data_IF_774815998783
#
_entry.id   IF_774815998783
#
_cell.length_a   1.000
_cell.length_b   1.000
_cell.length_c   1.000
_cell.angle_alpha   90.00
_cell.angle_beta   90.00
_cell.angle_gamma   90.00
#
_symmetry.space_group_name_H-M   'P 1'
#
loop_
_entity.id
_entity.type
_entity.pdbx_description
1 polymer ?
#
# COMPACT_ATOMS: atom_id res chain seq x y z
N UNK A 1 2.07 -3.36 31.01
CA UNK A 1 1.32 -4.37 30.58
C UNK A 1 0.21 -4.02 31.14
N UNK A 2 -0.73 -3.67 32.20
CA UNK A 2 -2.08 -3.79 32.34
C UNK A 2 -3.21 -3.95 31.80
N UNK A 3 -2.93 -4.20 30.63
CA UNK A 3 -4.01 -4.24 29.54
C UNK A 3 -4.80 -5.42 29.72
N UNK A 4 -4.77 -6.19 30.13
CA UNK A 4 -5.18 -7.50 30.81
C UNK A 4 -6.54 -7.24 31.37
N UNK A 5 -5.92 -6.55 32.68
CA UNK A 5 -7.22 -6.27 33.57
C UNK A 5 -8.53 -5.25 32.86
N UNK A 6 -7.88 -4.64 31.73
CA UNK A 6 -9.88 -4.30 31.74
C UNK A 6 -10.45 -5.09 30.49
N UNK A 7 -10.44 -6.10 30.55
CA UNK A 7 -11.20 -7.00 29.65
C UNK A 7 -12.40 -6.91 29.73
N UNK A 8 -13.73 -6.94 28.86
CA UNK A 8 -14.88 -6.59 29.15
C UNK A 8 -15.73 -5.23 30.38
N UNK A 9 -14.60 -4.21 30.28
CA UNK A 9 -14.53 -3.29 31.31
C UNK A 9 -15.58 -1.96 30.32
N UNK A 10 -16.62 -2.15 30.16
CA UNK A 10 -16.99 -0.53 29.54
C UNK A 10 -16.75 1.04 29.77
N UNK A 11 -15.90 1.36 29.11
CA UNK A 11 -15.57 2.63 29.07
C UNK A 11 -16.18 3.83 29.99
N UNK A 12 -17.36 3.48 29.58
CA UNK A 12 -18.28 4.35 30.14
C UNK A 12 -18.11 4.73 31.90
N UNK A 13 -18.02 3.53 31.99
CA UNK A 13 -18.05 3.33 33.75
C UNK A 13 -16.90 3.96 34.52
N UNK A 14 -15.60 4.36 33.49
CA UNK A 14 -14.10 4.82 33.93
C UNK A 14 -14.37 5.88 33.76
N UNK A 15 -14.94 6.38 34.84
CA UNK A 15 -15.02 7.90 35.09
C UNK A 15 -14.24 9.25 36.08
N UNK A 16 -13.46 10.49 36.13
CA UNK A 16 -12.86 10.52 36.60
C UNK A 16 -13.72 10.90 38.24
N UNK A 17 -14.97 10.70 38.56
CA UNK A 17 -15.93 10.75 39.81
C UNK A 17 -15.40 9.51 40.25
N UNK A 18 -15.31 8.32 40.26
CA UNK A 18 -14.38 7.36 40.61
C UNK A 18 -13.69 6.71 40.80
N UNK A 19 -12.62 7.99 40.73
CA UNK A 19 -10.97 7.80 40.43
C UNK A 19 -10.08 7.41 39.48
N UNK A 20 -11.10 7.48 38.23
CA UNK A 20 -10.16 6.54 37.00
C UNK A 20 -9.96 8.33 35.97
N UNK A 21 -8.48 8.15 36.25
CA UNK A 21 -7.92 9.12 35.09
C UNK A 21 -8.25 9.03 33.92
N UNK A 22 -8.53 9.80 33.01
CA UNK A 22 -8.97 10.03 31.85
C UNK A 22 -8.06 9.15 30.43
N UNK A 23 -6.85 8.79 31.10
CA UNK A 23 -6.20 7.94 30.60
C UNK A 23 -6.44 6.73 29.79
N UNK A 24 -6.95 5.84 31.36
CA UNK A 24 -7.48 5.03 31.62
C UNK A 24 -8.31 4.16 30.90
N UNK A 25 -9.22 5.46 31.19
CA UNK A 25 -10.55 5.19 29.52
C UNK A 25 -10.22 5.02 28.45
N UNK A 26 -9.26 5.57 28.10
CA UNK A 26 -8.61 5.52 26.55
C UNK A 26 -7.91 4.77 26.12
N UNK A 27 -7.69 4.06 27.19
CA UNK A 27 -6.88 3.11 27.10
C UNK A 27 -7.88 1.44 27.23
N UNK A 28 -8.91 2.05 27.95
CA UNK A 28 -10.43 0.33 27.64
C UNK A 28 -10.96 0.93 26.33
N UNK A 29 -11.06 2.01 25.69
CA UNK A 29 -11.66 2.18 24.16
C UNK A 29 -10.81 1.31 23.29
N UNK A 30 -9.04 2.42 23.34
CA UNK A 30 -8.50 1.68 21.84
C UNK A 30 -8.22 0.06 22.43
N UNK A 31 -8.42 -0.77 23.76
CA UNK A 31 -8.41 -2.33 23.58
C UNK A 31 -9.64 -2.54 23.05
N UNK A 32 -10.78 -2.12 23.29
CA UNK A 32 -12.36 -3.00 22.42
C UNK A 32 -12.08 -2.48 21.08
N UNK A 33 -11.56 -1.22 20.36
CA UNK A 33 -11.24 -1.39 19.15
C UNK A 33 -10.10 -2.67 18.88
N UNK A 34 -9.19 -2.34 19.21
CA UNK A 34 -8.41 -3.89 18.73
C UNK A 34 -8.72 -5.29 18.96
N UNK A 35 -10.21 -5.57 20.12
CA UNK A 35 -10.23 -6.65 20.02
C UNK A 35 -11.72 -6.96 19.14
N UNK A 36 -12.14 -6.05 18.45
CA UNK A 36 -12.54 -5.37 16.77
C UNK A 36 -12.19 -6.18 15.82
N UNK A 37 -10.54 -5.05 16.10
CA UNK A 37 -10.03 -5.32 14.74
C UNK A 37 -9.22 -6.22 14.86
N UNK A 38 -9.44 -7.31 15.36
CA UNK A 38 -8.39 -8.53 15.59
C UNK A 38 -9.38 -10.09 15.06
N UNK A 39 -10.53 -8.88 15.06
CA UNK A 39 -11.68 -9.91 14.23
C UNK A 39 -11.63 -9.91 12.47
N UNK A 40 -11.16 -8.58 11.60
CA UNK A 40 -10.68 -8.32 10.84
C UNK A 40 -9.03 -8.77 10.16
N UNK A 41 -9.23 -8.98 8.80
CA UNK A 41 -8.20 -9.60 7.78
C UNK A 41 -6.92 -8.48 8.14
N UNK A 42 -6.07 -8.83 8.34
CA UNK A 42 -4.92 -8.06 8.34
C UNK A 42 -4.16 -7.90 7.25
N UNK A 43 -4.55 -8.53 5.83
CA UNK A 43 -3.75 -8.52 4.84
C UNK A 43 -4.91 -8.30 3.79
N UNK A 44 -4.12 -8.06 1.96
CA UNK A 44 -4.92 -8.19 1.03
C UNK A 44 -6.04 -9.31 1.59
N UNK A 45 -7.48 -9.16 0.99
CA UNK A 45 -7.95 -10.30 0.28
C UNK A 45 -7.69 -10.95 -0.96
N UNK A 46 -7.26 -10.43 -1.26
CA UNK A 46 -6.28 -11.26 -2.92
C UNK A 46 -5.26 -11.71 -2.47
N UNK A 47 -4.50 -11.60 -1.30
CA UNK A 47 -3.49 -12.33 -0.97
C UNK A 47 -3.82 -13.53 -0.47
N UNK A 48 -5.10 -13.99 0.22
CA UNK A 48 -5.41 -15.50 0.71
C UNK A 48 -5.03 -16.07 -0.12
N UNK A 49 -4.76 -17.79 0.38
CA UNK A 49 -4.58 -18.59 -0.89
C UNK A 49 -5.54 -18.97 -1.22
N UNK A 50 -5.45 -19.60 -2.40
CA UNK A 50 -6.21 -19.75 -3.64
C UNK A 50 -6.14 -21.43 -3.85
N UNK A 51 -5.01 -22.19 -3.62
CA UNK A 51 -4.63 -23.45 -3.78
C UNK A 51 -5.16 -24.30 -2.98
N UNK A 52 -5.61 -25.12 -2.91
CA UNK A 52 -6.33 -26.58 -2.36
C UNK A 52 -5.19 -26.98 -1.36
N UNK A 53 -4.17 -26.97 -2.73
CA UNK A 53 -3.34 -28.33 -2.38
C UNK A 53 -1.88 -27.97 -1.21
N UNK A 54 -1.61 -26.63 -0.73
CA UNK A 54 -1.34 -25.57 -0.26
C UNK A 54 -1.85 -26.18 1.45
N UNK A 55 -0.49 -26.69 2.07
CA UNK A 55 -1.11 -26.51 3.66
C UNK A 55 -1.81 -25.80 4.64
N UNK A 56 -2.12 -24.64 4.00
CA UNK A 56 -2.74 -23.54 4.80
C UNK A 56 -4.44 -23.78 3.96
N UNK A 57 -5.53 -23.42 4.98
CA UNK A 57 -6.46 -22.91 4.38
C UNK A 57 -6.65 -22.15 2.88
N UNK A 58 -7.76 -22.54 2.18
CA UNK A 58 -8.16 -21.29 1.17
C UNK A 58 -8.75 -20.29 1.82
N UNK A 59 -9.03 -19.63 1.11
CA UNK A 59 -9.90 -18.07 1.64
C UNK A 59 -11.48 -18.97 1.25
N UNK A 60 -11.87 -19.68 0.74
CA UNK A 60 -13.18 -20.14 1.08
C UNK A 60 -13.48 -21.31 2.80
N UNK A 61 -12.01 -21.68 2.88
CA UNK A 61 -12.13 -22.25 3.71
C UNK A 61 -11.99 -21.40 4.93
N UNK A 62 -11.03 -20.37 4.77
CA UNK A 62 -11.55 -19.29 6.05
C UNK A 62 -13.12 -18.82 6.28
N UNK A 63 -13.69 -18.46 5.31
CA UNK A 63 -14.99 -17.77 4.96
C UNK A 63 -15.77 -18.81 5.48
N UNK A 64 -15.87 -20.16 5.50
CA UNK A 64 -17.10 -21.21 6.01
C UNK A 64 -16.35 -21.43 7.79
N UNK A 65 -14.63 -21.35 8.22
CA UNK A 65 -14.37 -20.96 9.49
C UNK A 65 -15.04 -20.23 10.06
N UNK A 66 -14.77 -18.33 9.26
CA UNK A 66 -15.73 -17.70 10.22
C UNK A 66 -17.19 -17.73 10.34
N UNK A 67 -17.54 -18.15 8.95
CA UNK A 67 -19.41 -18.68 9.32
C UNK A 67 -19.81 -19.42 10.14
N UNK A 68 -19.02 -20.40 10.49
CA UNK A 68 -19.28 -21.38 11.43
C UNK A 68 -18.93 -20.72 13.51
N UNK A 69 -17.65 -19.65 12.81
CA UNK A 69 -17.62 -19.19 14.54
C UNK A 69 -18.75 -17.44 14.81
N UNK A 70 -19.35 -16.64 13.61
CA UNK A 70 -20.66 -15.99 13.61
C UNK A 70 -21.37 -17.31 14.09
N UNK A 71 -22.20 -18.33 13.63
CA UNK A 71 -23.02 -19.23 14.09
C UNK A 71 -23.25 -19.75 15.68
N UNK A 72 -21.26 -19.87 16.38
CA UNK A 72 -21.15 -20.11 17.74
C UNK A 72 -21.42 -18.89 18.59
N UNK A 73 -20.92 -17.58 17.71
CA UNK A 73 -21.55 -15.97 18.54
C UNK A 73 -22.53 -16.04 18.83
N UNK A 74 -23.74 -15.70 17.43
CA UNK A 74 -25.18 -15.88 17.57
C UNK A 74 -25.99 -17.11 18.38
N UNK A 75 -25.58 -18.08 18.72
CA UNK A 75 -26.01 -19.25 19.29
C UNK A 75 -25.75 -18.07 20.99
N UNK A 76 -25.36 -17.51 21.50
CA UNK A 76 -25.13 -16.89 22.74
C UNK A 76 -24.62 -18.39 23.51
N UNK A 77 -25.36 -18.49 25.12
CA UNK A 77 -25.44 -19.35 25.95
C UNK A 77 -25.63 -20.92 25.54
N UNK A 78 -26.04 -21.03 24.35
CA UNK A 78 -26.70 -22.44 23.95
C UNK A 78 -25.51 -22.77 22.51
N UNK A 79 -24.48 -22.14 22.51
CA UNK A 79 -22.86 -21.90 21.69
C UNK A 79 -22.64 -23.39 22.17
N UNK A 80 -22.28 -24.35 21.52
CA UNK A 80 -21.29 -25.72 21.92
C UNK A 80 -20.57 -26.54 20.50
N UNK A 81 -19.26 -26.50 21.00
CA UNK A 81 -18.39 -27.14 20.42
C UNK A 81 -17.70 -28.42 20.61
N UNK A 82 -17.23 -29.26 20.37
CA UNK A 82 -16.35 -30.37 20.59
C UNK A 82 -15.04 -30.51 19.67
N UNK A 83 -13.60 -30.30 20.79
CA UNK A 83 -12.86 -29.77 20.11
C UNK A 83 -11.87 -31.52 20.64
N UNK A 84 -11.29 -32.19 19.94
CA UNK A 84 -10.57 -33.64 20.69
C UNK A 84 -11.43 -34.22 22.16
N UNK A 85 -12.68 -34.52 21.85
CA UNK A 85 -13.38 -35.44 22.76
C UNK A 85 -13.75 -34.49 23.76
N UNK A 86 -13.41 -33.20 23.73
CA UNK A 86 -13.83 -32.23 24.68
C UNK A 86 -14.90 -31.09 24.52
N UNK A 87 -15.86 -31.39 25.27
CA UNK A 87 -17.13 -30.16 24.99
C UNK A 87 -17.23 -28.66 25.60
N UNK A 88 -17.08 -27.82 24.85
CA UNK A 88 -17.28 -26.23 25.28
C UNK A 88 -18.80 -25.82 25.09
N UNK A 89 -19.23 -24.67 26.07
CA UNK A 89 -20.77 -24.03 26.12
C UNK A 89 -20.51 -22.66 25.99
N UNK A 90 -21.56 -21.98 25.04
CA UNK A 90 -21.60 -20.61 25.49
C UNK A 90 -20.19 -19.93 25.16
N UNK A 91 -19.54 -19.04 26.02
CA UNK A 91 -18.54 -18.50 25.81
C UNK A 91 -17.27 -18.85 25.69
N UNK A 92 -17.31 -19.86 26.32
CA UNK A 92 -15.46 -21.09 25.97
C UNK A 92 -15.84 -21.47 24.82
N UNK A 93 -17.34 -22.12 24.39
CA UNK A 93 -17.49 -22.46 22.80
C UNK A 93 -16.61 -21.87 22.01
N UNK A 94 -16.93 -20.30 21.96
CA UNK A 94 -16.24 -19.26 20.86
C UNK A 94 -14.72 -18.95 21.33
N UNK A 95 -14.20 -19.43 22.64
CA UNK A 95 -12.74 -18.95 22.54
C UNK A 95 -11.86 -20.33 22.54
N UNK A 96 -12.76 -21.56 22.71
CA UNK A 96 -11.97 -22.49 22.02
C UNK A 96 -11.54 -23.30 20.98
N UNK A 97 -13.47 -22.30 20.08
CA UNK A 97 -12.82 -22.49 18.80
C UNK A 97 -11.93 -21.15 18.24
N UNK A 98 -11.37 -20.12 18.73
CA UNK A 98 -10.36 -19.14 18.62
C UNK A 98 -8.99 -19.63 19.05
N UNK A 99 -8.73 -20.63 19.45
CA UNK A 99 -7.72 -21.36 20.40
C UNK A 99 -7.12 -22.61 19.48
N UNK A 100 -8.01 -23.14 18.64
CA UNK A 100 -8.18 -24.57 18.10
C UNK A 100 -7.14 -24.19 16.76
N UNK A 101 -6.11 -24.54 16.98
CA UNK A 101 -5.25 -24.97 15.44
C UNK A 101 -5.48 -24.61 14.35
N UNK A 102 -7.03 -25.01 13.80
CA UNK A 102 -7.64 -25.91 12.83
C UNK A 102 -8.42 -23.95 12.30
N UNK A 103 -9.06 -23.56 13.50
CA UNK A 103 -9.64 -22.47 13.36
C UNK A 103 -9.21 -21.50 13.85
N UNK A 104 -7.93 -21.01 14.39
CA UNK A 104 -7.75 -19.84 15.18
C UNK A 104 -7.48 -18.54 14.18
N UNK A 105 -7.41 -19.15 13.02
CA UNK A 105 -7.34 -17.91 11.88
C UNK A 105 -8.58 -17.86 11.27
N UNK A 106 -9.42 -18.20 11.39
CA UNK A 106 -11.08 -17.82 11.08
C UNK A 106 -11.20 -16.47 10.81
N UNK A 107 -10.62 -15.51 11.43
CA UNK A 107 -10.78 -13.78 11.67
C UNK A 107 -10.23 -13.48 9.68
N UNK A 108 -9.58 -14.49 8.73
CA UNK A 108 -9.04 -14.25 8.23
C UNK A 108 -10.23 -13.97 7.06
N UNK A 109 -11.21 -15.02 7.21
CA UNK A 109 -12.64 -15.25 6.52
C UNK A 109 -13.33 -14.31 6.52
N UNK A 110 -13.15 -13.39 7.24
CA UNK A 110 -14.69 -12.07 7.98
C UNK A 110 -14.26 -11.15 6.65
N UNK A 111 -14.94 -11.66 5.37
CA UNK A 111 -15.33 -10.50 4.68
C UNK A 111 -16.86 -10.93 3.94
N UNK A 112 -17.06 -9.95 3.40
CA UNK A 112 -18.81 -10.00 2.78
C UNK A 112 -19.05 -11.18 1.85
N UNK A 113 -20.31 -11.63 1.41
CA UNK A 113 -20.43 -12.46 0.61
C UNK A 113 -19.85 -11.81 -0.77
N UNK A 114 -20.32 -10.66 -0.79
CA UNK A 114 -19.55 -9.83 -2.09
C UNK A 114 -18.10 -9.66 -2.83
N UNK A 115 -17.57 -10.17 -1.53
CA UNK A 115 -16.04 -10.40 -1.95
C UNK A 115 -15.67 -11.72 -1.71
N UNK A 116 -16.22 -12.52 -1.45
CA UNK A 116 -16.33 -14.14 -1.25
C UNK A 116 -16.15 -14.32 -2.95
N UNK A 117 -17.61 -13.66 -3.71
CA UNK A 117 -17.63 -13.90 -5.10
C UNK A 117 -16.77 -13.08 -5.83
N UNK A 118 -16.70 -12.21 -5.55
CA UNK A 118 -15.50 -11.61 -6.60
C UNK A 118 -13.70 -12.08 -6.11
N UNK A 119 -13.77 -12.83 -5.03
CA UNK A 119 -12.53 -13.34 -4.82
C UNK A 119 -12.68 -14.92 -5.87
N UNK A 120 -13.73 -15.26 -5.39
CA UNK A 120 -13.68 -16.62 -6.75
C UNK A 120 -13.69 -16.64 -7.96
N UNK A 121 -14.25 -15.24 -8.38
CA UNK A 121 -14.04 -14.62 -10.10
C UNK A 121 -12.44 -14.72 -10.48
N UNK A 122 -11.82 -13.79 -9.04
CA UNK A 122 -10.59 -13.21 -9.18
C UNK A 122 -9.40 -14.50 -9.43
N UNK A 123 -9.80 -15.50 -9.29
CA UNK A 123 -8.83 -16.88 -8.85
C UNK A 123 -9.48 -17.89 -9.99
N UNK A 124 -10.28 -17.51 -10.44
CA UNK A 124 -10.99 -18.27 -11.86
C UNK A 124 -10.44 -17.89 -12.58
N UNK A 125 -9.43 -16.23 -13.06
CA UNK A 125 -9.01 -16.01 -14.40
C UNK A 125 -7.53 -16.67 -14.41
N UNK A 126 -7.69 -17.59 -15.30
CA UNK A 126 -5.72 -17.94 -15.94
C UNK A 126 -5.00 -17.22 -16.27
N UNK A 127 -5.93 -15.80 -16.90
CA UNK A 127 -4.68 -15.22 -17.98
C UNK A 127 -4.32 -13.70 -16.93
N UNK A 128 -2.99 -13.89 -16.23
CA UNK A 128 -2.31 -12.93 -15.64
C UNK A 128 -2.58 -11.08 -16.42
N UNK A 129 -3.28 -10.99 -17.16
CA UNK A 129 -3.41 -9.87 -17.97
C UNK A 129 -5.04 -9.24 -17.41
N UNK A 130 -6.08 -10.20 -17.85
CA UNK A 130 -7.32 -10.71 -17.16
C UNK A 130 -7.33 -10.35 -15.83
N UNK A 131 -6.53 -11.03 -15.21
CA UNK A 131 -6.79 -11.16 -13.57
C UNK A 131 -6.63 -9.57 -12.72
N UNK A 132 -5.34 -8.92 -13.74
CA UNK A 132 -4.89 -7.27 -13.35
C UNK A 132 -5.96 -6.83 -13.67
N UNK A 133 -6.42 -6.83 -14.78
CA UNK A 133 -7.29 -5.76 -15.36
C UNK A 133 -8.56 -6.34 -14.47
N UNK A 134 -9.15 -6.69 -13.98
CA UNK A 134 -10.24 -7.26 -12.96
C UNK A 134 -9.72 -6.58 -11.54
N UNK A 135 -8.64 -6.79 -11.25
CA UNK A 135 -8.91 -6.34 -10.00
C UNK A 135 -8.13 -5.24 -9.96
N UNK A 136 -7.86 -4.53 -11.03
CA UNK A 136 -8.11 -2.79 -11.10
C UNK A 136 -9.68 -2.27 -11.00
N UNK A 137 -10.32 -3.07 -11.69
CA UNK A 137 -12.06 -3.13 -11.27
C UNK A 137 -12.42 -2.97 -9.91
N UNK A 138 -12.07 -4.05 -9.45
CA UNK A 138 -12.66 -4.38 -8.10
C UNK A 138 -11.49 -4.37 -7.14
N UNK A 139 -11.09 -3.16 -7.45
CA UNK A 139 -9.54 -2.94 -6.35
C UNK A 139 -9.61 -2.76 -5.01
N UNK A 140 -10.99 -1.77 -5.02
CA UNK A 140 -11.51 -1.16 -3.34
C UNK A 140 -12.07 -2.57 -2.40
N UNK A 141 -12.82 -3.23 -3.42
CA UNK A 141 -13.55 -4.71 -2.79
C UNK A 141 -12.58 -5.43 -2.33
N UNK A 142 -12.08 -5.86 -3.22
CA UNK A 142 -10.68 -7.35 -2.99
C UNK A 142 -8.97 -6.59 -3.16
N UNK A 143 -9.24 -5.53 -3.34
CA UNK A 143 -7.85 -5.16 -3.40
C UNK A 143 -7.19 -4.58 -1.81
N UNK A 144 -8.08 -4.45 -1.12
CA UNK A 144 -8.03 -3.64 0.38
C UNK A 144 -7.73 -5.01 1.46
N UNK A 145 -7.03 -4.37 2.22
CA UNK A 145 -7.14 -4.88 3.62
C UNK A 145 -7.37 -4.07 4.67
N UNK A 146 -8.48 -5.21 4.67
CA UNK A 146 -10.29 -4.78 5.90
C UNK A 146 -9.69 -4.17 7.13
N UNK A 147 -8.70 -4.78 7.53
CA UNK A 147 -8.28 -3.89 9.30
C UNK A 147 -7.93 -2.03 8.80
N UNK A 148 -6.90 -2.21 7.70
CA UNK A 148 -6.51 -0.62 7.05
C UNK A 148 -7.45 0.24 6.82
N UNK A 149 -8.70 -0.46 5.94
CA UNK A 149 -9.71 0.21 5.31
C UNK A 149 -11.21 0.71 6.56
N UNK A 150 -11.26 0.09 7.52
CA UNK A 150 -12.00 0.41 8.61
C UNK A 150 -11.23 1.39 9.18
N UNK A 151 -9.79 1.11 9.71
CA UNK A 151 -9.28 2.79 10.17
C UNK A 151 -9.43 3.77 9.98
N UNK A 152 -9.49 3.78 8.41
CA UNK A 152 -9.01 4.82 7.36
C UNK A 152 -10.91 5.60 7.79
N UNK A 153 -11.63 4.56 7.79
CA UNK A 153 -13.29 5.66 7.81
C UNK A 153 -13.32 5.81 9.15
N UNK A 154 -12.96 5.35 10.09
CA UNK A 154 -12.86 5.21 12.33
C UNK A 154 -11.46 6.28 12.31
N UNK A 155 -10.88 7.16 12.06
CA UNK A 155 -10.20 8.10 12.39
C UNK A 155 -9.63 8.59 13.89
N UNK A 156 -10.40 8.42 15.07
CA UNK A 156 -11.03 8.53 16.05
C UNK A 156 -10.62 7.46 16.52
N UNK A 157 -10.85 6.25 16.48
CA UNK A 157 -10.20 4.98 16.61
C UNK A 157 -8.55 4.36 16.15
N UNK A 158 -8.49 4.95 14.94
CA UNK A 158 -6.89 4.87 14.68
C UNK A 158 -6.12 5.64 15.28
N UNK A 159 -6.14 6.86 15.70
CA UNK A 159 -5.88 8.06 16.43
C UNK A 159 -5.60 7.35 17.77
N UNK A 160 -6.67 6.61 18.88
CA UNK A 160 -6.84 5.56 19.72
C UNK A 160 -5.54 4.99 20.02
N UNK A 161 -5.73 4.08 19.11
CA UNK A 161 -4.44 2.95 18.65
C UNK A 161 -3.01 3.19 18.69
N UNK A 162 -2.88 4.60 17.73
CA UNK A 162 -1.72 5.17 17.66
C UNK A 162 -1.12 5.81 18.52
N UNK A 163 -1.77 6.26 19.65
CA UNK A 163 -1.46 6.69 20.45
C UNK A 163 -0.65 5.79 21.70
N UNK A 164 -1.07 4.25 21.52
CA UNK A 164 -0.53 3.48 22.17
C UNK A 164 0.57 2.61 21.59
N UNK A 165 1.24 3.03 20.23
CA UNK A 165 1.91 2.35 19.36
C UNK A 165 1.30 1.19 18.87
N UNK A 166 0.16 0.50 18.80
CA UNK A 166 -0.61 -0.39 18.09
C UNK A 166 -1.21 -0.45 16.86
N UNK A 167 -1.54 0.80 16.19
CA UNK A 167 -1.41 1.18 14.76
C UNK A 167 -0.84 2.42 14.24
N UNK A 168 -0.58 2.43 12.93
CA UNK A 168 -0.06 3.31 11.86
C UNK A 168 -1.20 4.24 12.07
N UNK A 169 -0.89 5.95 12.04
CA UNK A 169 -2.15 6.93 11.62
C UNK A 169 -2.15 6.77 9.75
N UNK A 170 -3.17 6.26 9.35
CA UNK A 170 -3.45 6.35 8.26
C UNK A 170 -4.14 7.64 7.26
N UNK A 171 -4.98 8.45 8.09
CA UNK A 171 -5.27 9.64 7.40
C UNK A 171 -4.75 11.13 8.32
N UNK A 172 -5.42 12.20 7.01
CA UNK A 172 -5.72 13.30 8.18
C UNK A 172 -6.12 14.00 8.95
N UNK A 173 -7.31 12.83 9.15
CA UNK A 173 -8.20 13.13 10.19
C UNK A 173 -7.62 12.09 11.40
N UNK A 174 -7.34 11.21 11.46
CA UNK A 174 -6.33 10.34 12.59
C UNK A 174 -5.34 11.14 12.89
N UNK A 175 -4.37 11.74 12.05
CA UNK A 175 -3.61 12.87 12.75
C UNK A 175 -3.93 13.78 13.47
N UNK A 176 -5.18 14.74 13.37
CA UNK A 176 -5.49 15.40 14.05
C UNK A 176 -6.43 15.41 15.40
N UNK A 177 -6.77 13.88 15.16
CA UNK A 177 -7.63 13.00 16.51
C UNK A 177 -6.28 12.78 17.42
N UNK A 178 -5.28 12.13 16.77
CA UNK A 178 -4.23 11.86 17.90
C UNK A 178 -3.44 12.95 18.20
N UNK A 179 -3.03 14.18 18.08
CA UNK A 179 -2.48 15.35 18.49
C UNK A 179 -3.50 15.98 19.36
N UNK A 180 -4.87 15.55 18.98
CA UNK A 180 -5.50 16.02 20.14
C UNK A 180 -5.76 15.48 21.52
N UNK A 181 -5.64 14.06 21.36
CA UNK A 181 -5.62 13.10 22.40
C UNK A 181 -4.36 12.89 22.91
N UNK A 182 -2.79 13.19 22.68
CA UNK A 182 -1.76 13.53 23.18
C UNK A 182 -1.65 14.74 24.22
N UNK A 183 -2.31 16.14 23.76
CA UNK A 183 -2.57 16.99 24.88
C UNK A 183 -3.19 16.63 25.72
N UNK A 184 -4.84 16.57 25.36
CA UNK A 184 -5.77 15.87 26.41
C UNK A 184 -5.65 14.60 27.39
N UNK A 185 -4.63 13.88 26.81
CA UNK A 185 -4.04 12.37 27.89
C UNK A 185 -2.74 13.35 28.55
N UNK A 186 -2.27 14.56 28.36
CA UNK A 186 -1.23 14.53 29.04
C UNK A 186 0.11 13.50 28.75
N UNK A 187 0.09 13.51 27.53
CA UNK A 187 1.04 12.24 26.91
C UNK A 187 2.41 13.01 26.95
N UNK A 188 3.74 12.54 27.54
CA UNK A 188 4.73 13.35 26.33
C UNK A 188 5.50 12.98 25.56
N UNK A 189 5.78 13.89 25.16
CA UNK A 189 6.63 13.39 23.92
C UNK A 189 7.20 11.84 23.34
N UNK A 190 8.53 11.86 24.11
CA UNK A 190 8.96 11.36 24.86
C UNK A 190 8.67 9.61 25.01
N UNK A 191 7.08 9.41 24.58
CA UNK A 191 6.47 8.32 24.83
C UNK A 191 5.67 8.67 23.75
N UNK A 192 5.36 9.26 23.14
CA UNK A 192 4.91 8.99 21.70
C UNK A 192 5.71 8.32 20.54
N UNK A 193 5.59 6.72 19.86
CA UNK A 193 6.19 6.18 19.22
C UNK A 193 6.90 7.14 17.95
N UNK A 194 8.43 6.61 18.00
CA UNK A 194 9.07 7.38 16.72
C UNK A 194 8.20 7.43 15.35
N UNK A 195 7.86 5.98 15.18
CA UNK A 195 6.85 5.47 13.74
C UNK A 195 5.93 6.06 13.60
N UNK A 196 4.96 6.50 14.52
CA UNK A 196 3.72 6.64 14.47
C UNK A 196 3.34 7.84 14.26
N UNK A 197 3.96 8.98 13.84
CA UNK A 197 3.48 9.99 13.42
C UNK A 197 4.23 11.05 12.48
N UNK A 198 3.97 11.33 11.58
CA UNK A 198 5.26 12.69 10.80
C UNK A 198 5.13 13.57 11.40
N UNK A 199 6.32 14.72 11.59
CA UNK A 199 6.75 15.72 11.62
C UNK A 199 5.42 16.79 11.28
N UNK A 200 4.77 17.58 11.87
CA UNK A 200 3.91 18.22 11.80
C UNK A 200 3.78 19.36 10.71
N UNK A 201 5.05 19.40 10.19
CA UNK A 201 5.14 20.30 9.09
C UNK A 201 5.81 19.65 7.62
N UNK A 202 5.69 18.12 7.87
CA UNK A 202 5.70 17.39 6.72
C UNK A 202 4.36 16.41 6.85
N UNK A 203 3.29 16.50 7.87
CA UNK A 203 2.54 15.64 7.94
C UNK A 203 1.38 15.40 6.86
N UNK A 204 1.24 16.55 5.71
CA UNK A 204 0.85 16.72 4.62
C UNK A 204 1.14 15.61 3.04
N UNK A 205 2.41 16.59 3.37
CA UNK A 205 3.21 15.53 2.21
C UNK A 205 3.29 14.19 3.00
N UNK A 206 3.29 13.56 3.56
CA UNK A 206 3.20 12.50 4.19
C UNK A 206 2.11 11.49 3.84
N UNK A 207 1.08 12.23 4.26
CA UNK A 207 -0.50 11.76 3.70
C UNK A 207 -0.39 11.72 2.22
N UNK A 208 -0.29 12.84 1.72
CA UNK A 208 -0.58 12.66 0.11
C UNK A 208 0.68 11.90 -0.71
N UNK A 209 2.19 11.31 -0.02
CA UNK A 209 2.68 10.54 -0.19
C UNK A 209 2.03 9.02 -0.13
N UNK A 210 1.58 8.75 0.89
CA UNK A 210 0.51 7.86 1.24
C UNK A 210 -0.52 7.27 -0.28
N UNK A 211 -1.68 8.58 -0.35
CA UNK A 211 -2.74 8.65 -1.16
C UNK A 211 -1.80 7.55 -2.73
N UNK A 212 -0.45 8.02 -3.39
CA UNK A 212 0.19 8.46 -3.91
C UNK A 212 0.76 6.95 -4.37
N UNK A 213 0.87 6.48 -3.17
CA UNK A 213 1.49 4.88 -2.90
C UNK A 213 0.58 3.97 -2.85
N UNK A 214 -0.50 4.31 -1.95
CA UNK A 214 -1.74 3.60 -2.60
C UNK A 214 -2.67 3.31 -3.85
N UNK A 215 -2.21 4.52 -4.45
CA UNK A 215 -2.99 4.03 -5.81
C UNK A 215 -1.73 3.45 -6.81
N UNK A 216 -0.72 3.87 -7.12
CA UNK A 216 0.21 3.45 -7.93
C UNK A 216 1.61 2.40 -7.27
N UNK A 217 1.87 2.30 -6.58
CA UNK A 217 2.39 1.77 -5.52
C UNK A 217 3.67 2.58 -5.14
N UNK A 218 4.77 2.23 -4.58
CA UNK A 218 6.22 2.78 -3.90
C UNK A 218 7.20 2.93 -4.40
N UNK A 219 6.98 2.51 -5.23
CA UNK A 219 8.03 1.83 -6.97
C UNK A 219 7.50 2.39 -7.97
N UNK A 220 6.53 3.22 -8.26
CA UNK A 220 5.97 4.44 -9.12
C UNK A 220 6.64 5.30 -9.48
N UNK A 221 6.70 5.83 -10.99
CA UNK A 221 6.99 6.88 -11.19
C UNK A 221 6.57 8.20 -10.73
N UNK A 222 5.54 8.10 -9.97
CA UNK A 222 4.51 9.40 -8.98
C UNK A 222 5.08 9.31 -7.92
N UNK A 223 5.30 8.33 -7.22
CA UNK A 223 5.84 8.03 -6.11
C UNK A 223 7.74 8.53 -5.65
N UNK A 224 8.05 7.92 -7.10
CA UNK A 224 9.69 8.29 -6.95
C UNK A 224 9.82 10.12 -7.48
N UNK A 225 8.83 10.38 -8.06
CA UNK A 225 8.64 12.21 -8.51
C UNK A 225 8.20 12.81 -7.15
N UNK A 226 7.23 12.05 -6.30
CA UNK A 226 6.96 13.04 -5.31
C UNK A 226 8.05 13.23 -4.24
N UNK A 227 8.67 12.17 -3.76
CA UNK A 227 9.78 12.61 -2.92
C UNK A 227 10.45 13.15 -3.69
N UNK A 228 11.32 13.36 -4.89
CA UNK A 228 12.22 14.02 -5.48
C UNK A 228 11.50 15.59 -5.08
N UNK A 229 10.38 15.86 -4.96
CA UNK A 229 9.97 17.18 -5.16
C UNK A 229 9.66 17.56 -3.94
N UNK A 230 10.07 16.35 -2.67
CA UNK A 230 9.71 16.82 -1.32
C UNK A 230 10.91 16.00 -0.62
N UNK A 231 12.00 16.94 -0.48
CA UNK A 231 12.99 16.45 -0.09
C UNK A 231 13.34 16.15 1.60
N UNK A 232 12.50 17.12 2.07
CA UNK A 232 12.75 16.34 3.70
C UNK A 232 11.45 15.68 4.31
N UNK A 233 10.69 15.22 3.87
CA UNK A 233 9.72 14.18 3.84
C UNK A 233 10.50 12.67 3.30
N UNK A 234 11.10 13.62 1.98
CA UNK A 234 12.27 12.16 2.04
C UNK A 234 13.39 11.33 2.93
N UNK A 235 14.06 12.71 3.18
CA UNK A 235 14.95 12.33 4.61
C UNK A 235 14.46 12.00 5.40
N UNK A 236 13.32 12.67 6.26
CA UNK A 236 12.54 12.21 7.12
C UNK A 236 12.13 10.45 7.23
N UNK A 237 11.46 10.06 5.86
CA UNK A 237 11.08 8.58 5.58
C UNK A 237 12.59 8.01 5.62
N UNK A 238 13.51 8.54 5.07
CA UNK A 238 14.93 7.73 5.05
C UNK A 238 15.17 7.23 6.65
N UNK A 239 15.24 8.16 7.29
CA UNK A 239 15.85 8.33 8.61
C UNK A 239 14.79 7.27 9.84
N UNK A 240 13.24 7.52 9.51
CA UNK A 240 12.46 6.94 10.68
C UNK A 240 11.87 5.49 10.01
N UNK A 241 11.64 5.96 8.71
CA UNK A 241 10.75 4.75 7.77
C UNK A 241 11.38 3.25 7.15
N UNK A 242 12.99 3.37 7.25
CA UNK A 242 13.49 2.40 6.27
C UNK A 242 13.13 3.13 4.67
N UNK A 243 13.06 4.13 4.25
CA UNK A 243 12.72 4.41 2.91
C UNK A 243 14.25 4.11 1.96
N UNK A 244 14.43 3.42 1.18
CA UNK A 244 15.71 2.90 0.79
C UNK A 244 16.03 4.26 -0.17
N UNK A 245 17.26 4.47 0.29
CA UNK A 245 18.33 5.85 -0.49
C UNK A 245 18.52 5.95 -1.61
N UNK A 246 18.97 4.24 -1.81
CA UNK A 246 19.62 3.80 -3.70
C UNK A 246 18.14 2.94 -4.34
N UNK A 247 16.90 3.80 -4.49
CA UNK A 247 15.74 3.32 -5.27
C UNK A 247 15.83 3.87 -6.79
N UNK A 248 16.76 3.97 -7.48
CA UNK A 248 17.34 4.00 -8.52
C UNK A 248 16.47 5.79 -8.89
N UNK A 249 16.73 6.59 -8.04
CA UNK A 249 15.80 8.09 -8.26
C UNK A 249 16.77 8.59 -9.57
N UNK A 250 16.05 8.44 -10.92
CA UNK A 250 16.21 9.72 -12.02
C UNK A 250 15.77 10.53 -11.77
N UNK A 251 16.35 11.93 -12.55
CA UNK A 251 15.97 13.28 -12.18
C UNK A 251 14.04 13.37 -12.16
N UNK A 252 14.32 14.63 -11.68
CA UNK A 252 12.35 14.89 -11.79
C UNK A 252 12.18 14.76 -12.97
N UNK A 253 12.93 15.35 -14.07
CA UNK A 253 12.06 15.54 -15.52
C UNK A 253 12.27 13.70 -16.37
N UNK A 254 13.11 12.88 -16.02
CA UNK A 254 12.98 11.81 -15.96
C UNK A 254 11.39 10.49 -15.56
N UNK A 255 11.13 11.55 -14.68
CA UNK A 255 9.80 10.53 -13.94
C UNK A 255 8.44 11.32 -14.39
N UNK A 256 8.69 13.00 -14.67
CA UNK A 256 7.72 13.54 -15.47
C UNK A 256 7.57 13.06 -17.03
N UNK A 257 8.34 13.03 -17.40
CA UNK A 257 8.48 12.28 -18.53
C UNK A 257 7.51 10.71 -18.89
N UNK A 258 8.09 10.14 -17.97
CA UNK A 258 7.52 8.28 -17.68
C UNK A 258 6.12 8.21 -17.46
N UNK A 259 5.66 9.51 -16.60
CA UNK A 259 4.07 9.58 -16.33
C UNK A 259 3.22 10.00 -17.03
N UNK A 260 3.39 11.07 -18.19
CA UNK A 260 3.61 11.71 -19.40
C UNK A 260 3.03 10.61 -20.31
N UNK A 261 3.86 10.06 -20.69
CA UNK A 261 4.43 8.71 -21.47
C UNK A 261 3.37 7.50 -21.56
N UNK A 262 2.69 7.42 -20.48
CA UNK A 262 2.92 6.10 -19.66
C UNK A 262 1.50 5.47 -20.49
N UNK A 263 0.51 6.28 -21.45
CA UNK A 263 -0.82 5.38 -21.82
C UNK A 263 -0.07 5.09 -23.31
N UNK A 264 0.62 5.65 -23.98
CA UNK A 264 1.49 5.61 -25.18
C UNK A 264 2.15 4.61 -24.74
N UNK A 265 3.49 4.32 -23.52
CA UNK A 265 4.26 3.34 -23.70
C UNK A 265 2.98 1.90 -23.38
N UNK A 266 1.88 2.12 -22.99
CA UNK A 266 1.38 0.82 -22.67
C UNK A 266 0.73 0.59 -24.14
N UNK A 267 0.92 1.23 -24.85
CA UNK A 267 0.08 0.95 -26.48
C UNK A 267 0.95 0.45 -26.89
N UNK A 268 2.19 1.03 -26.82
CA UNK A 268 3.54 0.38 -27.44
C UNK A 268 3.95 -1.04 -27.18
N UNK A 269 3.86 -1.49 -26.11
CA UNK A 269 4.29 -2.56 -25.47
C UNK A 269 3.07 -3.68 -25.77
N UNK A 270 2.01 -3.30 -26.21
CA UNK A 270 1.36 -4.19 -26.34
C UNK A 270 1.17 -5.13 -28.24
N UNK A 271 1.96 -4.24 -28.78
CA UNK A 271 2.69 -3.92 -29.67
C UNK A 271 3.36 -5.05 -30.27
N UNK A 272 3.14 -6.70 -30.88
CA UNK A 272 3.90 -7.28 -30.83
C UNK A 272 4.40 -7.73 -31.90
N UNK A 273 4.45 -6.86 -33.10
CA UNK A 273 5.07 -6.78 -34.32
C UNK A 273 5.93 -5.24 -34.35
N UNK A 274 7.20 -6.10 -35.00
CA UNK A 274 8.33 -5.00 -34.94
C UNK A 274 7.97 -3.77 -36.06
N UNK A 275 7.31 -4.01 -36.96
CA UNK A 275 7.04 -2.95 -38.11
C UNK A 275 5.95 -1.90 -37.64
N UNK A 276 5.17 -3.12 -36.79
CA UNK A 276 3.80 -2.03 -36.62
C UNK A 276 4.34 -0.71 -35.40
N UNK A 277 5.76 -1.36 -34.86
CA UNK A 277 5.89 -0.61 -33.62
C UNK A 277 7.00 0.51 -33.73
N UNK A 278 7.84 0.29 -35.18
CA UNK A 278 8.44 1.66 -35.63
C UNK A 278 7.57 2.11 -36.34
N UNK A 279 6.25 1.92 -36.90
CA UNK A 279 5.10 2.85 -37.62
C UNK A 279 4.74 3.62 -36.27
N UNK A 280 4.11 2.91 -34.93
CA UNK A 280 4.02 3.80 -33.86
C UNK A 280 4.55 4.96 -33.46
N UNK A 281 6.11 4.49 -33.78
CA UNK A 281 7.23 5.42 -33.18
C UNK A 281 6.63 6.46 -33.72
N UNK A 282 6.62 6.78 -35.62
CA UNK A 282 6.64 7.30 -36.62
C UNK A 282 5.32 8.23 -36.48
N UNK A 283 3.99 7.20 -36.58
CA UNK A 283 2.69 8.11 -35.77
C UNK A 283 2.67 9.04 -34.75
N UNK A 284 3.97 9.29 -33.78
CA UNK A 284 3.61 9.14 -32.19
C UNK A 284 5.07 10.04 -32.03
N UNK A 285 5.52 10.86 -32.51
CA UNK A 285 6.87 11.67 -32.57
C UNK A 285 7.65 11.77 -31.37
N UNK A 286 5.96 12.47 -30.61
CA UNK A 286 6.51 12.65 -29.07
C UNK A 286 6.65 12.51 -27.95
N UNK A 287 6.05 11.36 -28.44
CA UNK A 287 6.09 9.56 -27.61
C UNK A 287 7.46 9.32 -27.92
N UNK A 288 7.91 9.21 -28.89
CA UNK A 288 9.41 8.61 -29.51
C UNK A 288 10.29 9.42 -29.04
N UNK A 289 10.21 10.78 -29.25
CA UNK A 289 11.12 11.95 -28.74
C UNK A 289 11.55 11.74 -27.20
N UNK A 290 10.21 11.69 -26.54
CA UNK A 290 10.45 11.26 -24.70
C UNK A 290 11.25 10.38 -24.80
N UNK A 291 10.59 9.47 -25.02
CA UNK A 291 11.55 8.19 -24.81
C UNK A 291 13.09 8.25 -24.93
N UNK A 292 13.63 8.97 -26.34
CA UNK A 292 14.92 9.06 -26.20
C UNK A 292 15.36 10.02 -25.46
N UNK A 293 14.69 11.21 -24.85
CA UNK A 293 14.94 11.78 -23.65
C UNK A 293 15.44 10.90 -22.65
N UNK A 294 14.39 10.42 -21.83
CA UNK A 294 14.27 9.38 -21.38
C UNK A 294 15.90 8.35 -21.24
N UNK A 295 15.90 7.75 -22.57
CA UNK A 295 17.09 6.90 -22.93
C UNK A 295 18.74 7.92 -22.32
N UNK A 296 18.57 9.02 -23.04
CA UNK A 296 19.91 9.91 -22.75
C UNK A 296 20.21 10.21 -21.63
N UNK A 297 18.82 10.51 -20.30
CA UNK A 297 18.65 10.88 -18.71
C UNK A 297 19.51 9.23 -18.43
N UNK A 298 19.59 8.54 -18.83
CA UNK A 298 19.75 6.83 -18.17
C UNK A 298 21.58 6.89 -18.29
N UNK A 299 21.99 7.31 -19.79
CA UNK A 299 23.33 7.08 -20.07
C UNK A 299 23.85 8.26 -19.27
N UNK A 300 23.20 9.19 -18.19
CA UNK A 300 23.48 10.44 -17.93
C UNK A 300 24.60 10.97 -19.37
N UNK A 301 23.56 11.76 -20.34
CA UNK A 301 23.82 12.27 -20.86
C UNK A 301 23.79 13.76 -20.78
N UNK A 302 24.92 14.72 -20.83
CA UNK A 302 24.34 16.02 -20.26
C UNK A 302 23.38 16.92 -20.61
N UNK A 303 22.97 17.76 -19.49
CA UNK A 303 21.55 17.99 -19.87
C UNK A 303 21.23 18.74 -21.50
N UNK A 304 22.21 19.47 -21.51
CA UNK A 304 22.67 20.61 -22.93
C UNK A 304 22.36 19.94 -23.97
N UNK A 305 22.84 18.72 -24.02
CA UNK A 305 22.69 17.81 -24.90
C UNK A 305 22.30 16.60 -25.31
N UNK A 306 20.97 16.75 -24.02
CA UNK A 306 20.08 15.97 -24.38
C UNK A 306 18.96 16.13 -25.86
N UNK A 307 18.95 17.29 -26.08
CA UNK A 307 18.05 17.34 -27.37
C UNK A 307 19.03 17.09 -28.54
N UNK A 308 20.57 17.24 -28.83
CA UNK A 308 21.06 16.72 -29.72
C UNK A 308 21.43 14.79 -29.91
N UNK A 309 21.34 14.49 -28.87
CA UNK A 309 21.15 12.90 -28.41
C UNK A 309 19.04 12.49 -29.03
N UNK A 310 18.73 13.61 -29.00
CA UNK A 310 16.62 12.99 -29.63
C UNK A 310 17.27 13.50 -31.21
N UNK A 311 17.60 14.34 -31.61
CA UNK A 311 17.49 14.90 -32.99
C UNK A 311 18.45 13.13 -33.23
N UNK A 312 19.53 13.35 -33.13
CA UNK A 312 20.61 12.16 -33.87
C UNK A 312 20.44 10.71 -34.16
N UNK A 313 19.18 10.65 -32.91
CA UNK A 313 18.20 9.34 -33.42
C UNK A 313 16.59 9.58 -34.25
N UNK A 314 16.99 10.39 -34.91
CA UNK A 314 15.66 10.80 -35.70
C UNK A 314 15.84 11.13 -37.00
N UNK A 315 17.56 11.60 -37.44
CA UNK A 315 18.07 11.65 -38.46
C UNK A 315 17.93 10.33 -39.30
N UNK A 316 17.22 10.47 -40.54
CA UNK A 316 17.46 9.77 -41.57
C UNK A 316 18.69 9.21 -42.20
N UNK A 317 19.00 7.84 -41.72
CA UNK A 317 20.69 7.14 -41.61
C UNK A 317 21.14 7.07 -43.05
N UNK A 318 20.37 7.83 -44.05
CA UNK A 318 20.43 7.49 -45.49
C UNK A 318 22.17 8.32 -46.18
N UNK A 319 22.75 7.92 -45.77
CA UNK A 319 24.41 8.46 -46.93
C UNK A 319 25.41 8.38 -45.13
N UNK A 320 25.78 10.00 -45.68
CA UNK A 320 26.63 10.51 -44.13
C UNK A 320 25.76 11.33 -43.68
N UNK A 321 24.51 11.41 -43.15
CA UNK A 321 24.01 12.77 -42.49
C UNK A 321 24.55 12.50 -41.00
N UNK A 322 24.69 11.07 -40.06
CA UNK A 322 24.87 10.97 -38.95
C UNK A 322 26.39 11.13 -38.75
N UNK A 323 27.25 11.10 -40.10
CA UNK A 323 28.84 11.59 -39.52
C UNK A 323 28.33 12.87 -39.58
N UNK A 324 28.28 13.79 -40.31
CA UNK A 324 27.97 15.37 -40.73
C UNK A 324 26.98 15.80 -39.65
N UNK A 325 26.25 15.33 -38.77
CA UNK A 325 25.41 15.85 -37.51
C UNK A 325 26.77 15.18 -36.54
N UNK A 326 27.68 14.30 -36.39
CA UNK A 326 28.49 14.18 -35.08
C UNK A 326 29.41 15.36 -35.44
N UNK A 327 29.79 15.30 -37.17
CA UNK A 327 30.81 16.62 -36.75
C UNK A 327 30.46 18.20 -37.12
N UNK A 328 29.06 18.59 -36.48
CA UNK A 328 28.48 19.68 -36.13
C UNK A 328 28.54 19.41 -34.60
N UNK A 329 28.77 18.82 -34.28
CA UNK A 329 27.88 18.18 -33.14
C UNK A 329 28.91 17.71 -32.00
N UNK A 330 30.65 18.23 -32.50
CA UNK A 330 31.52 17.89 -31.75
C UNK A 330 31.79 17.23 -30.09
N UNK A 331 30.80 18.33 -29.47
CA UNK A 331 31.01 18.27 -27.81
C UNK A 331 29.57 16.80 -27.89
N UNK A 332 29.00 16.85 -28.52
CA UNK A 332 28.14 15.83 -28.34
C UNK A 332 28.68 14.20 -28.62
N UNK A 333 29.50 13.98 -29.82
CA UNK A 333 30.12 13.07 -30.11
C UNK A 333 31.17 12.45 -29.34
N UNK A 334 32.03 13.59 -28.69
CA UNK A 334 32.76 13.11 -27.50
C UNK A 334 32.16 12.47 -26.21
N UNK A 335 31.34 12.87 -25.93
CA UNK A 335 30.35 12.28 -25.52
C UNK A 335 29.64 10.92 -25.37
N UNK A 336 29.61 10.85 -26.49
CA UNK A 336 29.01 9.23 -26.38
C UNK A 336 29.83 8.48 -27.13
N UNK A 337 31.08 8.75 -27.41
CA UNK A 337 32.39 8.50 -27.40
C UNK A 337 33.13 7.57 -25.55
N UNK A 338 32.87 8.49 -24.52
CA UNK A 338 33.10 8.76 -23.52
C UNK A 338 32.47 7.78 -22.70
N UNK A 339 30.77 7.83 -22.99
CA UNK A 339 30.34 6.46 -22.59
C UNK A 339 29.86 5.26 -23.20
N UNK A 340 30.50 5.24 -24.35
CA UNK A 340 30.65 3.99 -25.11
C UNK A 340 29.39 3.80 -25.96
N UNK A 341 28.55 4.75 -26.10
CA UNK A 341 27.63 4.65 -27.20
C UNK A 341 27.54 4.15 -28.59
#
# INVERSE_FOLDING_TARGET
DTSSQFKGVDPATLTKEKGFPNYIRAIAEARITNEHLATLPNEKLVSLNADPNLKEPTFAQYHQMWADREKLVAAGDDAKITIEGETFKGKEAVEAFDKDERTKNAHRGNFSQRQFALLNEYWAIVDDKKQAEFLAEHKDEIGVKPRDEWLRSHPKENAELAVWGQAKILTKEAYTAFNSLVKELDIPDNAIPEFAVPPGDLAEDHFNYIEIVSEFGASSAEAKLFRLEHGELTKWGMATLGWDSNIGLRGIEYYRLQIKSRDAQTEYDAIEVTEDRQKYLEDNPEFRDDRRRMDAMEYQIPENQIEDYVEYYTIDRAGYEDDWFLMEHLDFYNTMVDFGI
#
